data_IF_591871286053
#
_entry.id   IF_591871286053
#
_cell.length_a   1.000
_cell.length_b   1.000
_cell.length_c   1.000
_cell.angle_alpha   90.00
_cell.angle_beta   90.00
_cell.angle_gamma   90.00
#
_symmetry.space_group_name_H-M   'P 1'
#
loop_
_entity.id
_entity.type
_entity.pdbx_description
1 polymer ?
#
# COMPACT_ATOMS: atom_id res chain seq x y z
N UNK A 1 -56.02 52.61 22.58
CA UNK A 1 -54.41 51.97 23.28
C UNK A 1 -54.01 51.13 22.45
N UNK A 2 -53.35 51.25 21.42
CA UNK A 2 -52.67 50.18 20.18
C UNK A 2 -51.62 49.41 21.30
N UNK A 3 -51.29 48.56 21.23
CA UNK A 3 -50.22 48.10 21.75
C UNK A 3 -49.06 47.21 20.48
N UNK A 4 -48.27 47.96 20.68
CA UNK A 4 -47.28 47.69 19.45
C UNK A 4 -46.35 46.64 19.95
N UNK A 5 -46.58 45.65 19.54
CA UNK A 5 -46.04 44.12 19.23
C UNK A 5 -44.52 44.24 18.64
N UNK A 6 -43.41 44.77 19.76
CA UNK A 6 -42.21 44.54 19.36
C UNK A 6 -41.60 43.44 18.70
N UNK A 7 -41.55 42.85 17.61
CA UNK A 7 -41.14 41.63 16.96
C UNK A 7 -39.79 41.90 17.36
N UNK A 8 -39.48 40.80 18.21
CA UNK A 8 -37.71 40.49 18.99
C UNK A 8 -37.22 39.72 17.66
N UNK A 9 -36.16 40.51 17.41
CA UNK A 9 -35.38 39.44 16.03
C UNK A 9 -35.04 38.59 16.59
N UNK A 10 -35.26 37.39 15.78
CA UNK A 10 -35.40 36.16 15.72
C UNK A 10 -33.61 35.61 15.80
N UNK A 11 -32.89 35.44 17.05
CA UNK A 11 -31.55 35.32 16.95
C UNK A 11 -31.19 34.11 15.84
N UNK A 12 -30.16 34.58 14.63
CA UNK A 12 -29.43 34.04 13.69
C UNK A 12 -29.01 32.60 14.38
N UNK A 13 -29.37 31.22 14.09
CA UNK A 13 -28.88 30.62 14.36
C UNK A 13 -27.52 29.98 14.10
N UNK A 14 -26.55 30.81 15.05
CA UNK A 14 -24.76 30.77 15.08
C UNK A 14 -24.34 29.45 15.27
N UNK A 15 -25.15 28.06 15.50
CA UNK A 15 -25.21 26.77 16.15
C UNK A 15 -24.68 25.82 14.16
N UNK A 16 -25.23 26.16 13.58
CA UNK A 16 -25.62 25.36 12.60
C UNK A 16 -24.25 26.01 11.36
N UNK A 17 -23.72 26.75 10.83
CA UNK A 17 -22.56 27.05 10.38
C UNK A 17 -21.10 26.40 11.04
N UNK A 18 -20.87 27.08 12.34
CA UNK A 18 -19.81 26.36 12.81
C UNK A 18 -20.02 24.41 13.32
N UNK A 19 -21.12 23.82 13.48
CA UNK A 19 -21.26 22.31 13.52
C UNK A 19 -20.59 21.95 12.10
N UNK A 20 -21.31 22.47 11.07
CA UNK A 20 -20.83 21.98 9.53
C UNK A 20 -19.35 21.99 9.39
N UNK A 21 -18.85 23.41 9.61
CA UNK A 21 -16.84 23.46 9.39
C UNK A 21 -16.56 22.46 10.50
N UNK A 22 -16.94 21.93 11.30
CA UNK A 22 -16.30 21.15 13.00
C UNK A 22 -16.18 19.51 12.49
N UNK A 23 -17.75 19.49 11.33
CA UNK A 23 -18.11 18.06 11.09
C UNK A 23 -17.20 18.23 9.89
N UNK A 24 -16.86 18.88 9.02
CA UNK A 24 -15.51 18.69 7.69
C UNK A 24 -14.37 18.86 8.37
N UNK A 25 -13.97 19.37 9.22
CA UNK A 25 -12.47 19.51 10.06
C UNK A 25 -12.63 18.15 10.23
N UNK A 26 -13.30 17.12 11.32
CA UNK A 26 -13.21 16.05 11.73
C UNK A 26 -13.32 14.61 10.55
N UNK A 27 -14.07 15.49 9.21
CA UNK A 27 -14.25 13.74 8.61
C UNK A 27 -13.02 14.16 7.74
N UNK A 28 -12.09 15.32 7.44
CA UNK A 28 -10.69 15.40 6.77
C UNK A 28 -9.78 14.83 7.74
N UNK A 29 -9.92 14.59 9.47
CA UNK A 29 -9.02 14.06 10.35
C UNK A 29 -9.11 12.98 9.90
N UNK A 30 -10.34 12.38 10.23
CA UNK A 30 -10.69 11.27 9.81
C UNK A 30 -10.00 10.61 8.17
N UNK A 31 -10.03 11.02 7.37
CA UNK A 31 -9.32 10.67 5.98
C UNK A 31 -7.92 10.39 6.00
N UNK A 32 -7.57 11.43 7.19
CA UNK A 32 -5.87 11.50 6.61
C UNK A 32 -5.50 10.50 7.67
N UNK A 33 -6.02 10.30 9.01
CA UNK A 33 -5.63 9.08 9.72
C UNK A 33 -5.81 8.12 8.87
N UNK A 34 -6.80 7.28 8.18
CA UNK A 34 -7.10 6.17 7.69
C UNK A 34 -6.14 6.25 6.29
N UNK A 35 -5.47 7.49 5.78
CA UNK A 35 -4.10 7.33 4.64
C UNK A 35 -3.07 6.92 5.78
N UNK A 36 -2.84 7.21 6.47
CA UNK A 36 -1.78 7.17 7.54
C UNK A 36 -1.57 6.14 7.67
N UNK A 37 -2.89 5.20 7.90
CA UNK A 37 -2.65 3.82 8.55
C UNK A 37 -2.68 2.85 6.92
N UNK A 38 -2.87 2.93 6.11
CA UNK A 38 -2.60 2.73 4.97
C UNK A 38 -1.18 2.54 4.51
N UNK A 39 -1.01 4.02 4.62
CA UNK A 39 0.51 3.89 4.14
C UNK A 39 1.79 3.42 5.33
N UNK A 40 1.24 3.50 6.30
CA UNK A 40 2.40 2.43 7.13
C UNK A 40 2.06 1.12 7.27
N UNK A 41 0.85 0.17 6.95
CA UNK A 41 0.14 -1.17 6.59
C UNK A 41 1.56 -1.62 5.25
N UNK A 42 1.45 -0.49 4.00
CA UNK A 42 2.12 -0.92 2.81
C UNK A 42 3.57 -1.08 3.32
N UNK A 43 3.83 -0.09 4.25
CA UNK A 43 5.35 0.23 4.35
C UNK A 43 5.85 -1.02 5.20
N UNK A 44 5.06 -1.36 5.91
CA UNK A 44 5.13 -2.80 7.09
C UNK A 44 5.41 -4.16 6.01
N UNK A 45 4.60 -4.27 5.29
CA UNK A 45 4.29 -5.17 4.20
C UNK A 45 5.67 -5.42 3.01
N UNK A 46 6.29 -4.17 2.42
CA UNK A 46 7.13 -4.22 2.11
C UNK A 46 8.53 -4.37 2.48
N UNK A 47 8.70 -3.99 3.96
CA UNK A 47 9.85 -4.49 4.85
C UNK A 47 9.44 -5.83 5.02
N UNK A 48 8.48 -6.71 5.26
CA UNK A 48 8.49 -7.98 5.13
C UNK A 48 8.90 -9.02 3.98
N UNK A 49 7.98 -8.35 3.21
CA UNK A 49 8.82 -8.91 1.78
C UNK A 49 10.17 -8.71 1.34
N UNK A 50 10.98 -7.47 1.75
CA UNK A 50 12.68 -7.55 1.60
C UNK A 50 13.40 -8.09 2.45
N UNK A 51 12.88 -8.70 3.65
CA UNK A 51 13.96 -9.35 4.65
C UNK A 51 12.83 -10.80 3.91
N UNK A 52 11.89 -11.32 3.42
CA UNK A 52 11.99 -12.36 2.55
C UNK A 52 12.76 -12.50 1.63
N UNK A 53 12.78 -11.45 0.79
CA UNK A 53 13.48 -11.49 -0.48
C UNK A 53 15.22 -11.66 -0.38
N UNK A 54 15.57 -11.05 0.97
CA UNK A 54 16.76 -10.81 1.48
C UNK A 54 17.32 -12.17 1.91
N UNK A 55 16.50 -13.14 2.30
CA UNK A 55 16.98 -14.52 2.87
C UNK A 55 16.79 -15.16 1.74
N UNK A 56 16.28 -15.17 0.38
CA UNK A 56 16.32 -15.97 -0.63
C UNK A 56 15.34 -15.53 -1.85
N UNK A 57 15.79 -15.33 -3.02
CA UNK A 57 15.61 -14.66 -4.20
C UNK A 57 15.80 -15.48 -5.37
N UNK A 58 14.35 -15.65 -6.19
CA UNK A 58 14.43 -16.37 -7.22
C UNK A 58 13.86 -15.65 -8.31
N UNK A 59 14.25 -16.37 -9.50
CA UNK A 59 13.92 -15.83 -11.20
C UNK A 59 13.00 -16.90 -11.75
N UNK A 60 12.35 -16.77 -12.28
CA UNK A 60 11.93 -17.68 -13.45
C UNK A 60 10.78 -18.43 -12.77
N UNK A 61 10.48 -18.26 -11.73
CA UNK A 61 9.46 -18.86 -10.90
C UNK A 61 8.78 -18.24 -9.74
N UNK A 62 7.52 -18.29 -9.33
CA UNK A 62 6.95 -17.54 -8.35
C UNK A 62 7.74 -17.41 -6.78
N UNK A 63 8.26 -19.00 -6.26
CA UNK A 63 8.62 -19.53 -5.26
C UNK A 63 9.85 -20.82 -5.68
N UNK A 64 10.31 -21.37 -4.76
CA UNK A 64 10.72 -22.31 -4.81
C UNK A 64 10.63 -22.94 -3.16
N UNK A 65 10.44 -24.10 -3.25
CA UNK A 65 10.04 -24.95 -1.87
C UNK A 65 11.05 -26.26 -1.85
N UNK A 66 11.01 -27.07 -0.77
CA UNK A 66 11.87 -27.83 -0.83
C UNK A 66 10.76 -29.42 -0.60
N UNK A 67 10.91 -30.15 -1.43
CA UNK A 67 10.01 -31.52 -0.75
C UNK A 67 10.22 -32.63 -0.14
N UNK A 68 9.66 -33.66 0.34
CA UNK A 68 10.16 -34.53 1.47
C UNK A 68 11.73 -35.21 1.19
N UNK A 69 11.84 -35.43 0.18
CA UNK A 69 13.17 -36.06 -0.50
C UNK A 69 14.97 -34.64 -0.62
N UNK A 70 14.19 -33.71 -0.02
CA UNK A 70 14.98 -32.31 0.19
C UNK A 70 15.09 -31.77 -1.32
N UNK A 71 14.72 -32.14 -2.30
CA UNK A 71 15.10 -31.52 -3.59
C UNK A 71 14.16 -30.48 -3.47
N UNK A 72 15.13 -29.15 -4.01
CA UNK A 72 14.54 -28.14 -4.33
C UNK A 72 13.17 -27.87 -5.60
N UNK A 73 11.85 -27.96 -5.64
CA UNK A 73 11.13 -27.65 -6.40
C UNK A 73 11.08 -25.68 -6.92
N UNK A 74 10.88 -25.72 -7.97
CA UNK A 74 10.43 -24.12 -8.80
C UNK A 74 8.82 -24.51 -8.88
N UNK A 75 8.34 -23.26 -8.16
CA UNK A 75 6.77 -23.35 -8.25
C UNK A 75 6.41 -22.37 -9.26
N UNK A 76 5.58 -22.38 -10.40
CA UNK A 76 4.73 -21.41 -11.07
C UNK A 76 3.31 -20.86 -11.24
N UNK A 77 2.79 -21.00 -9.74
CA UNK A 77 1.44 -20.17 -9.33
C UNK A 77 1.79 -20.54 -7.78
N UNK A 78 0.88 -19.21 -8.20
CA UNK A 78 0.93 -18.88 -6.19
C UNK A 78 -0.29 -19.58 -5.41
N UNK A 79 -1.28 -20.61 -6.08
CA UNK A 79 -2.13 -21.65 -5.80
C UNK A 79 -1.60 -23.05 -4.77
N UNK A 80 -0.30 -22.89 -5.34
CA UNK A 80 -0.11 -24.61 -4.93
C UNK A 80 0.61 -23.90 -3.17
N UNK A 81 0.49 -22.55 -2.63
CA UNK A 81 1.15 -22.05 -1.67
C UNK A 81 0.62 -22.67 -0.39
N UNK A 82 -0.55 -22.86 -0.08
CA UNK A 82 -1.41 -23.15 0.89
C UNK A 82 -0.76 -24.63 1.42
N UNK A 83 0.04 -24.36 2.87
CA UNK A 83 0.79 -25.15 3.50
C UNK A 83 2.47 -25.42 3.29
N UNK A 84 3.01 -25.04 1.94
CA UNK A 84 4.20 -25.23 1.98
C UNK A 84 5.35 -24.44 2.36
N UNK A 85 6.20 -24.75 3.04
CA UNK A 85 7.64 -23.19 3.29
C UNK A 85 8.66 -23.38 2.26
N UNK A 86 7.86 -21.89 1.44
CA UNK A 86 8.48 -20.95 0.68
C UNK A 86 10.01 -21.46 0.96
N UNK A 87 10.82 -21.34 0.53
CA UNK A 87 12.61 -21.06 0.37
C UNK A 87 13.13 -19.50 -0.12
N UNK A 88 12.51 -19.25 -1.84
CA UNK A 88 13.24 -18.12 -2.06
C UNK A 88 11.28 -17.90 -2.74
N UNK A 89 11.46 -16.13 -3.11
CA UNK A 89 10.54 -16.02 -3.74
C UNK A 89 10.86 -15.20 -4.87
N UNK A 90 10.13 -15.24 -5.85
CA UNK A 90 10.39 -13.59 -6.70
C UNK A 90 9.58 -12.55 -5.74
N UNK A 91 9.76 -11.33 -6.80
CA UNK A 91 9.51 -10.02 -6.39
C UNK A 91 8.03 -10.06 -5.78
N UNK A 92 7.09 -10.39 -6.73
CA UNK A 92 5.40 -9.94 -6.45
C UNK A 92 5.35 -10.98 -5.17
N UNK A 93 6.12 -12.53 -5.81
CA UNK A 93 5.26 -13.58 -4.64
C UNK A 93 5.95 -13.23 -3.41
N UNK A 94 6.70 -12.61 -2.84
CA UNK A 94 7.44 -12.55 -1.92
C UNK A 94 6.07 -11.23 -1.13
N UNK A 95 5.66 -9.96 -2.21
CA UNK A 95 4.58 -9.37 -1.42
C UNK A 95 3.38 -10.39 -1.60
N UNK A 96 2.87 -11.22 -1.89
CA UNK A 96 1.67 -11.96 -1.99
C UNK A 96 1.76 -12.94 -0.49
N UNK A 97 2.68 -13.23 -0.52
CA UNK A 97 2.79 -14.38 0.87
C UNK A 97 2.97 -13.52 1.94
N UNK A 98 3.81 -12.63 2.19
CA UNK A 98 3.59 -11.59 3.07
C UNK A 98 2.28 -10.72 3.72
N UNK A 99 1.19 -10.96 2.41
CA UNK A 99 0.07 -10.04 2.40
C UNK A 99 -1.02 -10.98 3.29
N UNK A 100 -1.08 -12.11 3.81
CA UNK A 100 -1.96 -12.72 4.12
C UNK A 100 -2.80 -13.15 3.53
N UNK A 101 -3.15 -14.45 3.69
CA UNK A 101 -2.50 -15.57 3.61
C UNK A 101 -2.80 -15.69 1.52
N UNK A 102 -1.98 -15.56 1.04
CA UNK A 102 -1.77 -16.29 -0.34
C UNK A 102 -2.64 -15.02 -1.33
N UNK A 103 -3.42 -13.98 -1.08
CA UNK A 103 -3.88 -13.13 -1.62
C UNK A 103 -3.21 -11.71 -2.22
N UNK A 104 -2.65 -11.58 -3.40
CA UNK A 104 -2.34 -10.63 -4.57
C UNK A 104 -3.38 -9.55 -4.27
N UNK A 105 -4.60 -10.30 -4.50
CA UNK A 105 -5.83 -9.23 -4.26
C UNK A 105 -6.00 -8.67 -3.32
N UNK A 106 -5.51 -8.48 -2.26
CA UNK A 106 -5.69 -7.88 -1.07
C UNK A 106 -5.23 -6.19 -1.08
N UNK A 107 -5.69 -5.24 -0.90
CA UNK A 107 -5.50 -3.75 -1.19
C UNK A 107 -4.57 -3.71 -0.32
N UNK A 108 -3.79 -4.00 0.23
CA UNK A 108 -2.49 -3.76 0.76
C UNK A 108 -1.68 -4.43 0.14
N UNK A 109 -1.63 -5.59 -0.77
CA UNK A 109 -0.56 -6.15 -1.37
C UNK A 109 -0.75 -5.04 -2.92
N UNK A 110 -2.59 -5.14 -3.62
CA UNK A 110 -2.13 -3.74 -4.70
C UNK A 110 -1.25 -3.05 -4.55
N UNK A 111 -1.73 -1.95 -3.42
CA UNK A 111 -0.93 -1.08 -3.44
C UNK A 111 0.73 -1.25 -3.37
N UNK A 112 1.41 -1.93 -2.47
CA UNK A 112 2.33 -2.30 -2.91
C UNK A 112 2.83 -2.39 -3.75
N UNK A 113 2.21 -3.24 -4.80
CA UNK A 113 2.76 -3.59 -5.84
C UNK A 113 2.29 -2.30 -6.87
N UNK A 114 1.68 -1.49 -6.87
CA UNK A 114 1.82 -0.37 -7.15
C UNK A 114 2.66 1.06 -6.99
N UNK A 115 2.97 0.51 -5.64
CA UNK A 115 4.42 1.22 -5.06
C UNK A 115 5.55 1.24 -5.71
N UNK A 116 5.85 -0.20 -5.64
CA UNK A 116 7.18 -0.50 -6.66
C UNK A 116 6.97 -0.55 -8.24
N UNK A 117 5.87 -0.22 -8.71
CA UNK A 117 5.98 -0.37 -10.33
C UNK A 117 6.15 1.41 -10.60
N UNK A 118 5.71 2.53 -9.82
CA UNK A 118 5.86 3.55 -9.71
C UNK A 118 7.45 4.03 -9.84
N UNK A 119 7.92 3.52 -8.77
CA UNK A 119 9.13 3.52 -8.46
C UNK A 119 10.44 3.23 -9.83
N UNK A 120 9.53 2.06 -10.25
CA UNK A 120 10.38 1.26 -11.23
C UNK A 120 9.98 2.39 -12.47
N UNK A 121 8.63 2.97 -13.16
CA UNK A 121 8.87 3.53 -13.91
C UNK A 121 8.94 5.06 -13.67
N UNK A 122 9.91 5.51 -12.78
CA UNK A 122 10.00 7.26 -12.16
C UNK A 122 8.80 8.05 -12.05
N UNK A 123 7.52 7.01 -11.68
CA UNK A 123 6.34 7.98 -11.26
C UNK A 123 6.67 8.46 -9.67
N UNK A 124 5.98 9.45 -9.71
CA UNK A 124 6.19 10.19 -8.48
C UNK A 124 5.16 9.34 -6.77
N UNK A 125 5.19 10.24 -6.11
CA UNK A 125 4.57 9.43 -5.05
C UNK A 125 3.29 9.19 -5.25
N UNK A 126 2.36 7.99 -5.64
CA UNK A 126 0.97 8.25 -6.08
C UNK A 126 -0.13 8.30 -5.15
N UNK A 127 -0.72 9.74 -5.19
CA UNK A 127 -1.74 10.16 -4.38
C UNK A 127 -2.82 9.29 -4.98
N UNK A 128 -3.16 8.36 -5.62
CA UNK A 128 -4.62 7.42 -5.53
C UNK A 128 -4.14 6.15 -5.66
N UNK A 129 -4.80 5.65 -4.26
CA UNK A 129 -4.20 4.45 -4.43
C UNK A 129 -5.60 3.34 -4.82
N UNK A 130 -7.02 3.85 -5.77
CA UNK A 130 -7.74 2.87 -5.84
C UNK A 130 -7.04 2.86 -7.60
N UNK A 131 -6.41 1.62 -7.54
CA UNK A 131 -6.08 0.95 -8.75
C UNK A 131 -7.10 0.08 -9.29
N UNK A 132 -7.63 0.12 -10.24
CA UNK A 132 -8.84 -0.92 -11.19
C UNK A 132 -7.85 -2.42 -11.04
N UNK A 133 -8.42 -3.73 -10.73
CA UNK A 133 -7.83 -4.79 -10.70
C UNK A 133 -7.12 -5.27 -12.08
N UNK A 134 -7.43 -4.74 -13.25
CA UNK A 134 -7.02 -5.35 -14.12
C UNK A 134 -5.52 -4.34 -14.55
N UNK A 135 -5.50 -3.71 -13.76
CA UNK A 135 -4.33 -1.78 -13.90
C UNK A 135 -3.28 -2.99 -12.52
N UNK A 136 -3.48 -3.26 -11.74
CA UNK A 136 -2.83 -3.92 -10.38
C UNK A 136 -2.70 -5.59 -11.27
N UNK A 137 -2.75 -5.89 -11.85
CA UNK A 137 -2.11 -7.10 -12.27
C UNK A 137 -1.50 -7.16 -13.74
N UNK A 138 -1.58 -6.21 -14.38
CA UNK A 138 -0.98 -5.73 -15.18
C UNK A 138 0.50 -4.98 -14.57
N UNK A 139 0.40 -4.22 -13.75
CA UNK A 139 1.52 -3.80 -12.87
C UNK A 139 2.54 -5.39 -12.05
N UNK A 140 2.08 -5.78 -11.59
CA UNK A 140 2.48 -7.48 -11.39
C UNK A 140 3.27 -8.09 -12.34
N UNK A 141 2.56 -8.43 -13.07
CA UNK A 141 3.04 -8.78 -14.28
C UNK A 141 4.62 -8.43 -15.04
N UNK A 142 4.27 -7.12 -15.36
CA UNK A 142 5.37 -5.76 -15.38
C UNK A 142 6.91 -6.15 -14.55
N UNK A 143 6.54 -6.04 -12.89
CA UNK A 143 7.27 -6.44 -12.01
C UNK A 143 7.88 -8.00 -11.95
N UNK A 144 7.19 -8.79 -12.36
CA UNK A 144 7.52 -10.10 -12.86
C UNK A 144 8.36 -10.30 -13.96
N UNK A 145 8.29 -9.79 -15.29
CA UNK A 145 9.28 -9.58 -16.18
C UNK A 145 10.40 -8.86 -15.90
N UNK A 146 10.44 -7.93 -14.91
CA UNK A 146 11.59 -6.92 -14.93
C UNK A 146 12.00 -8.12 -13.67
N UNK A 147 12.26 -8.71 -12.88
CA UNK A 147 12.67 -9.28 -12.00
C UNK A 147 13.51 -11.06 -13.09
N UNK A 148 12.97 -11.48 -13.71
CA UNK A 148 13.05 -12.11 -14.80
C UNK A 148 13.75 -11.85 -15.52
N UNK A 149 14.16 -10.79 -15.89
CA UNK A 149 15.53 -10.31 -16.81
C UNK A 149 16.77 -10.85 -16.18
N UNK A 150 17.39 -11.37 -17.00
CA UNK A 150 18.48 -12.10 -17.35
C UNK A 150 19.75 -11.63 -16.49
N UNK A 151 20.10 -9.96 -16.85
CA UNK A 151 20.88 -9.37 -15.93
C UNK A 151 20.11 -8.63 -14.67
N UNK A 152 19.63 -9.17 -13.77
CA UNK A 152 18.72 -9.03 -12.52
C UNK A 152 19.28 -9.56 -11.38
N UNK A 153 19.97 -8.84 -10.51
CA UNK A 153 20.75 -9.33 -8.86
C UNK A 153 19.35 -9.58 -7.71
N UNK A 154 19.78 -10.21 -7.30
CA UNK A 154 19.44 -10.02 -6.29
C UNK A 154 19.28 -8.11 -5.11
N UNK A 155 20.51 -8.02 -5.46
CA UNK A 155 20.77 -6.41 -4.98
C UNK A 155 19.74 -5.41 -5.49
N UNK A 156 19.78 -5.26 -6.89
CA UNK A 156 19.04 -4.46 -7.13
C UNK A 156 16.97 -4.58 -7.08
N UNK A 157 16.57 -5.76 -6.81
CA UNK A 157 15.22 -6.16 -6.27
C UNK A 157 15.27 -5.45 -4.83
N UNK A 158 15.86 -5.85 -4.18
CA UNK A 158 16.30 -5.25 -2.28
C UNK A 158 16.52 -3.46 -3.06
N UNK A 159 17.18 -3.05 -4.24
CA UNK A 159 17.06 -1.71 -3.78
C UNK A 159 15.57 -1.23 -4.72
N UNK A 160 15.38 -2.12 -5.39
CA UNK A 160 13.66 -1.22 -5.91
C UNK A 160 12.43 -1.23 -4.29
N UNK A 161 12.63 -2.28 -3.64
CA UNK A 161 11.74 -2.41 -2.47
C UNK A 161 12.23 -1.13 -1.51
N UNK A 162 13.12 -1.18 -1.34
CA UNK A 162 13.57 -0.12 -0.55
C UNK A 162 13.58 1.59 -0.79
N UNK A 163 14.06 1.24 -1.87
CA UNK A 163 13.28 2.72 -2.95
C UNK A 163 12.11 2.84 -2.92
N UNK A 164 11.09 2.29 -3.29
CA UNK A 164 9.71 2.45 -2.96
C UNK A 164 9.35 2.49 -1.22
N UNK A 165 9.62 1.87 -0.27
CA UNK A 165 9.46 2.17 0.86
C UNK A 165 10.27 3.80 1.30
N UNK A 166 11.13 4.39 0.80
CA UNK A 166 11.73 5.61 0.80
C UNK A 166 10.39 6.60 0.47
N UNK A 167 10.53 6.19 -0.81
CA UNK A 167 9.11 6.83 -1.35
C UNK A 167 7.92 7.19 -0.98
N UNK A 168 7.55 6.01 0.32
CA UNK A 168 6.08 5.97 0.90
C UNK A 168 6.61 6.35 2.18
N UNK A 169 7.54 6.92 2.56
CA UNK A 169 7.90 7.31 4.40
C UNK A 169 8.29 9.17 3.64
N UNK A 170 8.31 9.80 2.80
CA UNK A 170 8.19 10.60 2.36
C UNK A 170 6.78 11.01 2.14
N UNK A 171 5.76 10.44 1.75
CA UNK A 171 4.61 10.65 1.46
C UNK A 171 3.69 10.85 2.82
N UNK A 172 3.89 9.52 3.76
CA UNK A 172 3.91 9.51 5.21
C UNK A 172 3.84 10.95 5.60
N UNK A 173 5.24 11.10 6.03
CA UNK A 173 5.80 12.67 6.26
C UNK A 173 4.73 14.18 5.83
N UNK A 174 4.40 13.54 4.66
CA UNK A 174 3.72 15.02 4.29
C UNK A 174 2.17 15.01 4.87
N UNK A 175 1.58 13.31 5.31
CA UNK A 175 0.40 13.31 4.76
C UNK A 175 0.16 13.86 6.57
N UNK A 176 1.65 13.46 7.70
CA UNK A 176 1.32 13.36 8.66
C UNK A 176 1.61 15.09 9.41
N UNK A 177 2.38 16.00 8.61
CA UNK A 177 2.40 17.33 8.57
C UNK A 177 0.76 17.87 8.34
N UNK A 178 -0.07 17.49 7.66
CA UNK A 178 -1.46 18.04 6.90
C UNK A 178 -2.18 17.87 8.13
N UNK A 179 -2.23 16.35 8.74
CA UNK A 179 -2.98 16.06 10.06
C UNK A 179 -2.83 16.84 11.38
N UNK A 180 -1.53 17.32 11.46
CA UNK A 180 -1.18 17.99 12.79
C UNK A 180 -2.15 19.60 11.93
N UNK A 181 -1.82 20.00 11.23
CA UNK A 181 -2.08 21.44 10.68
C UNK A 181 -3.84 21.17 10.97
N UNK A 182 -4.24 20.08 10.44
CA UNK A 182 -6.07 20.09 10.39
C UNK A 182 -6.59 19.91 11.82
N UNK A 183 -5.44 19.23 13.08
CA UNK A 183 -5.75 18.77 13.90
C UNK A 183 -5.92 20.50 15.20
N UNK A 184 -4.73 21.07 14.41
CA UNK A 184 -4.91 22.80 14.95
C UNK A 184 -5.90 23.55 14.91
#
# INVERSE_FOLDING_TARGET
>A
MTESLLLQPLAEPVGLRTRWRDRRRLQRIDRLGARLARLDAVDALLGRAHDRLASGWVQDAWFTTIDDQGVRLHVGTLRAHEGERSERACLVAAVAIEALPGSITGPIAQRSIGAMWNVLHGGGPTSDWSTPPGVTAARAYDLVRWNDAADRRQSDVLALVNASRTSLSTTTTAVRSELTLASA
#
